data_IF_522859213439
#
_entry.id   IF_522859213439
#
_cell.length_a   1.000
_cell.length_b   1.000
_cell.length_c   1.000
_cell.angle_alpha   90.00
_cell.angle_beta   90.00
_cell.angle_gamma   90.00
#
_symmetry.space_group_name_H-M   'P 1'
#
loop_
_entity.id
_entity.type
_entity.pdbx_description
1 polymer ?
#
# COMPACT_ATOMS: atom_id res chain seq x y z
N UNK A 1 -9.33 -8.75 10.94
CA UNK A 1 -8.30 -8.08 12.21
C UNK A 1 -7.97 -9.21 13.42
N UNK A 2 -9.09 -10.14 14.18
CA UNK A 2 -8.69 -10.95 15.01
C UNK A 2 -7.31 -12.19 14.84
N UNK A 3 -7.29 -12.38 13.50
CA UNK A 3 -6.28 -13.25 13.17
C UNK A 3 -4.85 -12.10 13.24
N UNK A 4 -4.74 -10.70 12.95
CA UNK A 4 -3.63 -10.13 13.02
C UNK A 4 -3.46 -10.02 14.32
N UNK A 5 -4.34 -9.50 15.24
CA UNK A 5 -4.35 -9.31 16.32
C UNK A 5 -3.47 -10.63 17.76
N UNK A 6 -4.10 -11.76 17.00
CA UNK A 6 -4.10 -13.76 17.77
C UNK A 6 -2.10 -13.41 17.14
N UNK A 7 -1.71 -13.13 15.89
CA UNK A 7 -0.24 -13.19 15.75
C UNK A 7 0.33 -12.17 16.46
N UNK A 8 -0.18 -10.95 16.55
CA UNK A 8 1.00 -10.18 17.28
C UNK A 8 1.34 -10.66 18.83
N UNK A 9 0.05 -11.18 19.39
CA UNK A 9 -0.11 -11.43 20.73
C UNK A 9 0.78 -12.66 21.05
N UNK A 10 1.15 -13.57 19.86
CA UNK A 10 1.93 -14.83 20.21
C UNK A 10 2.86 -14.24 19.97
N UNK A 11 3.50 -13.21 18.79
CA UNK A 11 4.80 -12.99 19.04
C UNK A 11 5.19 -11.98 20.10
N UNK A 12 4.23 -11.41 20.46
CA UNK A 12 4.50 -10.68 22.13
C UNK A 12 5.18 -11.60 23.26
N UNK A 13 4.08 -12.87 23.11
CA UNK A 13 4.50 -13.86 24.06
C UNK A 13 5.68 -14.46 23.72
N UNK A 14 6.25 -14.55 22.76
CA UNK A 14 7.47 -15.35 22.39
C UNK A 14 8.82 -14.26 23.31
N UNK A 15 8.58 -13.03 22.52
CA UNK A 15 9.47 -12.06 22.96
C UNK A 15 9.27 -12.35 24.75
N UNK A 16 8.40 -12.10 25.41
CA UNK A 16 8.82 -12.29 27.05
C UNK A 16 9.30 -13.31 26.95
N UNK A 17 9.09 -14.18 26.57
CA UNK A 17 9.62 -15.99 26.79
C UNK A 17 11.01 -15.63 26.61
N UNK A 18 11.26 -15.22 25.56
CA UNK A 18 12.78 -15.19 25.05
C UNK A 18 13.50 -14.32 26.32
N UNK A 19 12.81 -13.14 26.67
CA UNK A 19 13.92 -12.03 27.83
C UNK A 19 14.18 -13.12 28.78
N UNK A 20 12.59 -13.70 29.56
CA UNK A 20 12.34 -14.19 30.98
C UNK A 20 13.38 -15.44 30.99
N UNK A 21 14.02 -16.16 29.21
CA UNK A 21 14.48 -17.19 29.65
C UNK A 21 16.28 -16.98 29.98
N UNK A 22 16.42 -15.38 29.68
CA UNK A 22 17.98 -14.98 29.77
C UNK A 22 18.42 -14.90 28.46
N UNK A 23 17.35 -14.42 27.26
CA UNK A 23 17.37 -14.12 26.27
C UNK A 23 17.87 -12.84 25.88
N UNK A 24 18.99 -12.05 24.86
CA UNK A 24 19.07 -10.72 25.08
C UNK A 24 17.64 -10.33 23.80
N UNK A 25 17.24 -8.89 23.52
CA UNK A 25 16.26 -8.48 23.30
C UNK A 25 16.92 -8.99 21.61
N UNK A 26 18.08 -9.54 21.44
CA UNK A 26 18.02 -9.21 19.62
C UNK A 26 18.18 -10.74 19.12
N UNK A 27 17.61 -11.69 20.30
CA UNK A 27 17.60 -12.98 20.06
C UNK A 27 15.87 -13.29 19.64
N UNK A 28 15.05 -12.12 20.45
CA UNK A 28 13.98 -12.04 19.93
C UNK A 28 13.59 -11.21 19.00
N UNK A 29 14.33 -10.31 17.84
CA UNK A 29 14.35 -10.12 16.76
C UNK A 29 13.24 -10.10 15.80
N UNK A 30 13.59 -11.48 15.43
CA UNK A 30 12.58 -11.80 14.32
C UNK A 30 11.04 -11.61 14.79
N UNK A 31 11.00 -12.11 16.33
CA UNK A 31 9.26 -12.04 16.94
C UNK A 31 8.75 -10.28 17.20
N UNK A 32 10.06 -9.69 17.51
CA UNK A 32 9.72 -8.20 17.04
C UNK A 32 9.23 -7.30 15.88
N UNK A 33 9.65 -8.09 14.53
CA UNK A 33 9.63 -7.64 13.51
C UNK A 33 7.91 -8.40 13.13
N UNK A 34 7.84 -9.44 13.47
CA UNK A 34 6.40 -10.25 13.21
C UNK A 34 5.62 -9.20 13.80
N UNK A 35 5.21 -8.93 15.25
CA UNK A 35 4.97 -8.09 15.98
C UNK A 35 4.35 -6.95 15.40
N UNK A 36 5.71 -6.22 14.86
CA UNK A 36 5.43 -4.75 14.38
C UNK A 36 4.98 -4.85 12.73
N UNK A 37 5.07 -6.02 12.22
CA UNK A 37 4.24 -6.14 10.93
C UNK A 37 2.62 -6.60 11.12
N UNK A 38 2.32 -7.36 12.35
CA UNK A 38 0.41 -7.69 12.32
C UNK A 38 0.44 -6.21 12.92
N UNK A 39 0.92 -5.12 13.43
CA UNK A 39 0.36 -4.36 14.23
C UNK A 39 0.13 -3.30 12.69
N UNK A 40 1.18 -3.03 11.82
CA UNK A 40 0.97 -2.38 10.91
C UNK A 40 -0.30 -2.87 9.83
N UNK A 41 -0.75 -4.43 9.65
CA UNK A 41 -1.55 -4.92 9.22
C UNK A 41 -3.17 -5.21 9.74
N UNK A 42 -3.13 -4.38 10.63
CA UNK A 42 -4.10 -4.42 12.10
C UNK A 42 -4.56 -3.20 11.49
N UNK A 43 -3.79 -2.55 12.24
CA UNK A 43 -3.88 -0.67 11.64
C UNK A 43 -4.95 -0.23 10.63
N UNK A 44 -4.19 -0.69 9.58
CA UNK A 44 -4.43 -0.58 7.86
C UNK A 44 -6.23 -1.50 7.93
N UNK A 45 -6.32 -2.44 8.04
CA UNK A 45 -7.85 -3.23 8.23
C UNK A 45 -8.85 -2.36 9.24
N UNK A 46 -8.30 -1.65 10.54
CA UNK A 46 -9.52 -1.28 11.30
C UNK A 46 -9.62 -0.05 10.88
N UNK A 47 -8.73 0.66 9.66
CA UNK A 47 -9.09 1.93 8.88
C UNK A 47 -10.18 1.78 7.57
N UNK A 48 -9.85 0.13 7.05
CA UNK A 48 -10.77 0.07 6.00
C UNK A 48 -12.40 -1.06 6.21
N UNK A 49 -12.22 -0.93 8.10
CA UNK A 49 -13.34 -2.08 8.16
C UNK A 49 -14.51 -1.07 9.24
N UNK A 50 -15.63 -0.85 9.14
CA UNK A 50 -16.41 -0.15 10.13
C UNK A 50 -16.83 -0.97 11.32
N UNK A 51 -16.07 -1.68 11.68
CA UNK A 51 -16.42 -2.03 12.96
C UNK A 51 -15.99 -1.33 14.00
N UNK A 52 -15.73 -0.27 14.96
CA UNK A 52 -15.25 1.34 15.27
C UNK A 52 -14.70 0.11 16.82
N UNK A 53 -15.99 -0.55 17.35
CA UNK A 53 -15.61 -1.11 18.63
C UNK A 53 -14.36 -2.12 18.85
N UNK A 54 -14.68 -3.12 18.01
CA UNK A 54 -13.52 -4.68 17.63
C UNK A 54 -12.47 -3.57 17.45
N UNK A 55 -12.15 -3.09 16.66
CA UNK A 55 -10.94 -2.50 16.01
C UNK A 55 -10.04 -1.57 16.83
N UNK A 56 -10.80 -0.63 17.77
CA UNK A 56 -10.60 0.25 18.99
C UNK A 56 -10.05 -0.72 19.98
N UNK A 57 -10.60 -1.72 20.30
CA UNK A 57 -9.94 -2.43 21.39
C UNK A 57 -8.45 -3.38 20.85
N UNK A 58 -8.86 -3.62 19.90
CA UNK A 58 -7.52 -4.41 19.38
C UNK A 58 -6.31 -3.78 19.32
N UNK A 59 -6.43 -2.51 19.02
CA UNK A 59 -5.73 -1.31 18.87
C UNK A 59 -4.94 -1.30 19.98
N UNK A 60 -6.35 -0.68 21.30
CA UNK A 60 -5.69 -0.32 22.44
C UNK A 60 -4.68 -1.54 22.82
N UNK A 61 -5.08 -2.52 22.78
CA UNK A 61 -4.11 -3.80 23.51
C UNK A 61 -2.68 -3.77 22.25
N UNK A 62 -2.33 -3.74 21.84
CA UNK A 62 -1.47 -3.75 20.66
C UNK A 62 -0.30 -2.51 21.25
N UNK A 63 -1.46 -1.48 21.66
CA UNK A 63 -0.47 -0.35 22.10
C UNK A 63 -0.33 -0.65 23.61
N UNK A 64 -0.37 -1.36 24.27
CA UNK A 64 -0.02 -1.84 25.68
C UNK A 64 0.92 -2.53 25.55
N UNK A 65 1.31 -3.93 24.26
CA UNK A 65 2.16 -4.28 24.28
C UNK A 65 3.47 -3.96 23.78
N UNK A 66 3.19 -2.97 22.66
CA UNK A 66 4.31 -1.56 22.52
C UNK A 66 5.21 -1.14 23.64
N UNK A 67 3.80 -0.34 24.49
CA UNK A 67 4.59 0.34 25.59
C UNK A 67 5.22 -1.07 26.50
N UNK A 68 5.31 -2.53 27.01
CA UNK A 68 5.62 -3.24 26.96
C UNK A 68 7.34 -3.68 26.55
N UNK A 69 7.36 -4.09 25.28
CA UNK A 69 8.41 -3.71 24.05
C UNK A 69 9.43 -2.42 24.72
N UNK A 70 8.89 -1.21 24.35
CA UNK A 70 9.37 -0.53 24.92
C UNK A 70 10.27 -0.43 26.34
N UNK A 71 9.75 -0.66 27.03
CA UNK A 71 10.19 -0.81 28.38
C UNK A 71 11.70 -2.01 28.17
N UNK A 72 11.11 -3.30 27.70
CA UNK A 72 12.38 -4.13 26.98
C UNK A 72 13.45 -3.72 26.38
N UNK A 73 13.38 -2.66 25.42
CA UNK A 73 14.20 -2.16 24.88
C UNK A 73 14.98 -1.39 25.52
N UNK A 74 14.56 -0.69 26.77
CA UNK A 74 14.98 0.33 27.55
C UNK A 74 16.11 -0.41 28.61
N UNK A 75 15.59 -1.77 29.02
CA UNK A 75 15.94 -2.07 30.10
C UNK A 75 17.03 -3.48 29.32
N UNK A 76 16.41 -4.09 28.69
CA UNK A 76 17.38 -4.79 28.19
C UNK A 76 17.96 -4.87 26.84
N UNK A 77 18.13 -3.79 26.39
CA UNK A 77 19.23 -3.08 24.92
C UNK A 77 19.77 -2.35 25.24
N UNK A 78 20.76 -1.77 24.48
CA UNK A 78 21.87 -0.97 24.35
C UNK A 78 20.78 0.10 24.74
N UNK A 79 21.64 1.57 25.63
CA UNK A 79 21.23 3.07 25.30
C UNK A 79 20.45 2.87 23.85
N UNK A 80 19.29 3.85 23.67
CA UNK A 80 19.24 4.64 22.60
C UNK A 80 18.38 3.60 21.44
N UNK A 81 18.41 2.38 21.66
CA UNK A 81 17.85 0.96 20.78
C UNK A 81 17.05 1.31 20.23
N UNK A 82 15.66 2.07 21.06
CA UNK A 82 14.35 1.89 20.72
C UNK A 82 14.00 3.44 19.95
N UNK A 83 15.22 3.97 20.01
CA UNK A 83 15.56 5.32 19.42
C UNK A 83 15.42 4.62 17.81
N UNK A 84 16.67 4.46 17.79
CA UNK A 84 17.57 3.70 16.49
C UNK A 84 16.44 2.73 15.82
N UNK A 85 15.31 1.96 16.32
CA UNK A 85 14.31 1.23 15.98
C UNK A 85 13.10 1.58 15.37
N UNK A 86 12.82 3.23 16.02
CA UNK A 86 11.73 4.03 15.54
C UNK A 86 12.22 4.58 14.32
N UNK A 87 13.79 5.19 14.37
CA UNK A 87 14.29 5.94 12.99
C UNK A 87 14.01 4.90 11.57
N UNK A 88 14.37 3.30 12.18
CA UNK A 88 14.64 2.36 10.86
C UNK A 88 13.16 2.46 10.52
N UNK A 89 11.88 2.00 11.75
CA UNK A 89 10.96 1.73 10.96
C UNK A 89 10.54 3.12 9.93
N UNK A 90 10.41 4.64 10.62
CA UNK A 90 10.46 5.28 9.84
C UNK A 90 10.86 5.67 8.50
N UNK A 91 12.01 5.23 8.47
CA UNK A 91 12.49 5.07 6.95
C UNK A 91 12.35 4.05 5.95
N UNK A 92 12.03 2.72 6.85
CA UNK A 92 11.32 1.74 5.89
C UNK A 92 10.41 2.27 5.47
N UNK A 93 9.22 2.97 6.49
CA UNK A 93 7.45 3.58 5.54
C UNK A 93 8.10 4.37 4.69
N UNK A 94 8.87 5.13 4.64
CA UNK A 94 9.32 6.21 3.83
C UNK A 94 9.63 5.75 2.29
N UNK A 95 10.39 4.44 2.24
CA UNK A 95 11.06 4.12 1.13
C UNK A 95 9.38 2.92 0.54
N UNK A 96 8.62 1.84 0.96
CA UNK A 96 7.82 1.39 0.83
C UNK A 96 6.41 2.57 0.67
N UNK A 97 6.24 3.78 0.86
CA UNK A 97 5.84 4.49 0.45
C UNK A 97 6.03 5.62 -1.04
N UNK A 98 7.42 5.79 -1.01
CA UNK A 98 7.89 6.16 -2.32
C UNK A 98 7.31 4.94 -3.31
N UNK A 99 7.98 3.98 -3.15
CA UNK A 99 7.54 2.80 -3.73
C UNK A 99 6.12 2.91 -4.71
N UNK A 100 5.14 3.09 -3.41
CA UNK A 100 3.92 2.98 -3.76
C UNK A 100 3.57 3.76 -4.55
N UNK A 101 3.66 5.57 -4.44
CA UNK A 101 3.87 6.59 -5.18
C UNK A 101 4.48 6.05 -6.44
N UNK A 102 5.57 5.64 -6.36
CA UNK A 102 5.69 5.64 -8.18
C UNK A 102 5.15 4.68 -9.29
N UNK A 103 4.59 3.44 -8.26
CA UNK A 103 3.83 2.52 -8.81
C UNK A 103 2.49 3.43 -9.76
N UNK A 104 1.72 3.89 -8.24
CA UNK A 104 0.63 4.70 -8.49
C UNK A 104 0.96 5.89 -9.80
N UNK A 105 1.89 6.70 -10.14
CA UNK A 105 2.13 7.60 -10.68
C UNK A 105 2.78 6.89 -12.23
N UNK A 106 3.37 5.74 -12.32
CA UNK A 106 3.35 5.20 -13.37
C UNK A 106 2.18 4.62 -14.01
N UNK A 107 1.22 4.03 -13.42
CA UNK A 107 -0.23 3.61 -13.66
C UNK A 107 -0.77 4.19 -14.61
N UNK A 108 -0.60 5.93 -13.97
CA UNK A 108 -1.43 7.14 -14.08
C UNK A 108 -1.15 7.43 -15.38
N UNK A 109 0.06 7.74 -15.68
CA UNK A 109 1.11 8.15 -16.73
C UNK A 109 0.76 6.61 -18.11
N UNK A 110 0.92 5.63 -17.93
CA UNK A 110 0.12 4.65 -18.59
C UNK A 110 -0.95 4.85 -19.56
N UNK A 111 -2.20 4.84 -18.58
CA UNK A 111 -3.59 5.35 -18.75
C UNK A 111 -3.54 6.54 -19.48
N UNK A 112 -3.12 7.38 -18.86
CA UNK A 112 -2.62 8.91 -20.01
C UNK A 112 -2.36 9.04 -21.63
N UNK A 113 -1.34 7.85 -21.38
CA UNK A 113 -0.81 7.38 -22.75
C UNK A 113 -1.84 6.82 -23.68
N UNK A 114 -2.57 5.77 -23.19
CA UNK A 114 -3.64 4.95 -23.84
C UNK A 114 -4.71 5.99 -24.20
N UNK A 115 -5.61 6.44 -23.56
CA UNK A 115 -6.59 7.64 -22.91
C UNK A 115 -5.93 8.82 -24.77
N UNK A 116 -4.98 9.14 -24.95
CA UNK A 116 -4.07 9.47 -25.93
C UNK A 116 -4.35 9.48 -27.28
N UNK A 117 -3.97 7.88 -27.26
CA UNK A 117 -3.78 6.99 -28.59
C UNK A 117 -5.08 6.49 -28.53
N UNK A 118 -6.23 6.57 -27.81
CA UNK A 118 -7.38 6.11 -28.47
C UNK A 118 -7.93 7.29 -28.95
N UNK A 119 -8.25 8.79 -28.49
CA UNK A 119 -8.70 10.02 -28.42
C UNK A 119 -7.96 10.63 -29.96
N UNK A 120 -6.68 9.99 -30.41
CA UNK A 120 -6.18 10.09 -31.14
C UNK A 120 -6.14 9.48 -32.47
N UNK A 121 -6.82 8.18 -32.44
CA UNK A 121 -7.35 7.14 -33.31
C UNK A 121 -8.68 7.90 -33.92
N UNK A 122 -9.46 7.93 -32.86
CA UNK A 122 -11.11 8.19 -33.32
C UNK A 122 -10.99 10.05 -33.84
N UNK A 123 -10.04 10.65 -34.14
CA UNK A 123 -9.87 12.10 -34.50
C UNK A 123 -9.74 11.16 -35.68
N UNK A 124 -8.62 10.72 -36.47
CA UNK A 124 -8.20 10.32 -37.49
C UNK A 124 -9.07 9.57 -38.08
N UNK A 125 -10.61 8.39 -37.83
CA UNK A 125 -11.02 7.59 -37.87
C UNK A 125 -12.20 8.41 -38.38
N UNK A 126 -12.63 9.59 -38.19
CA UNK A 126 -13.93 10.31 -38.02
C UNK A 126 -13.16 11.38 -39.41
N UNK A 127 -11.97 11.90 -39.17
CA UNK A 127 -11.40 12.68 -40.78
C UNK A 127 -11.52 11.58 -42.14
N UNK A 128 -11.22 10.81 -42.02
CA UNK A 128 -11.15 9.62 -42.98
C UNK A 128 -12.65 9.31 -43.48
N UNK A 129 -13.43 9.14 -42.78
CA UNK A 129 -14.86 9.07 -43.26
C UNK A 129 -15.49 10.09 -43.54
N UNK A 130 -15.00 11.43 -42.79
CA UNK A 130 -15.67 12.15 -43.98
C UNK A 130 -15.58 12.48 -45.23
N UNK A 131 -14.42 12.56 -45.32
CA UNK A 131 -13.23 12.47 -46.90
C UNK A 131 -13.70 11.61 -47.73
N UNK A 132 -14.46 10.31 -47.34
CA UNK A 132 -14.85 8.86 -48.19
C UNK A 132 -16.80 9.84 -48.40
N UNK A 133 -17.04 10.08 -47.59
CA UNK A 133 -18.30 10.84 -47.30
C UNK A 133 -18.63 11.98 -48.77
N UNK A 134 -17.59 12.86 -48.74
CA UNK A 134 -17.42 13.72 -49.66
C UNK A 134 -17.13 13.35 -50.88
N UNK A 135 -16.42 12.50 -51.14
CA UNK A 135 -15.53 11.96 -52.63
C UNK A 135 -16.95 11.13 -52.66
N UNK A 136 -17.98 10.08 -52.00
CA UNK A 136 -19.16 9.71 -52.43
C UNK A 136 -20.04 10.76 -53.18
N UNK A 137 -20.24 11.89 -52.39
CA UNK A 137 -21.33 12.59 -53.15
C UNK A 137 -20.73 14.03 -54.12
N UNK A 138 -20.03 13.41 -54.21
CA UNK A 138 -19.08 14.33 -55.33
C UNK A 138 -19.10 12.96 -56.86
N UNK A 139 -18.85 11.85 -56.63
CA UNK A 139 -19.37 10.63 -56.90
C UNK A 139 -20.62 10.51 -58.02
N UNK A 140 -21.76 10.54 -56.79
CA UNK A 140 -23.16 10.44 -57.21
C UNK A 140 -23.32 11.60 -57.80
N UNK A 141 -22.80 13.12 -57.80
CA UNK A 141 -23.12 14.32 -58.34
C UNK A 141 -22.91 14.36 -59.61
N UNK A 142 -21.62 13.70 -60.36
CA UNK A 142 -20.94 13.56 -61.61
C UNK A 142 -21.48 12.66 -62.21
N UNK A 143 -22.18 11.51 -61.79
CA UNK A 143 -22.92 10.67 -62.37
C UNK A 143 -24.19 10.64 -62.76
N UNK A 144 -25.37 11.33 -61.49
CA UNK A 144 -26.53 11.64 -62.01
C UNK A 144 -26.45 13.22 -63.30
N UNK A 145 -25.56 13.52 -63.09
CA UNK A 145 -25.27 14.77 -63.95
C UNK A 145 -25.14 14.93 -65.58
N UNK A 146 -25.08 13.52 -66.37
CA UNK A 146 -25.26 13.19 -67.35
C UNK A 146 -26.43 12.46 -68.10
N UNK A 147 -27.53 12.63 -67.32
CA UNK A 147 -29.02 12.39 -68.37
C UNK A 147 -29.50 13.42 -68.45
#
# INVERSE_FOLDING_TARGET
>A
MLAELAIANAAFGVIKETIANGGDIMAAGQHIFKFFDSKSELSKKANSSGSDSEAFFALEQIKQHEKALQELFIYQGRAGLWDDWLAFQAEAKRKRDAEVKAEVLAQIKRKEALWAWINGGLIIISVLTGVIIIAAVIWFIATKGQI
#
